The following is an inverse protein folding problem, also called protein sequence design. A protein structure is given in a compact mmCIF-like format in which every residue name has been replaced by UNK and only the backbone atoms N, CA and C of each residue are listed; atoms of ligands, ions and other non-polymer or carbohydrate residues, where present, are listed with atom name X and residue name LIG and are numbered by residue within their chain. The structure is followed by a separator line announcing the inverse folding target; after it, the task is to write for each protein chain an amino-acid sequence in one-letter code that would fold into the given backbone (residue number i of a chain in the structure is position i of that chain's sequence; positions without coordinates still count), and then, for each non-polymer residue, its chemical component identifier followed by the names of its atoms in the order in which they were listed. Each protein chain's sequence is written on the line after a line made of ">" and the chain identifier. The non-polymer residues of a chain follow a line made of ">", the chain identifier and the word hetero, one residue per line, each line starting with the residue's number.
data_IF_696786205143
#
_entry.id   IF_696786205143
#
_cell.length_a   1.000
_cell.length_b   1.000
_cell.length_c   1.000
_cell.angle_alpha   90.00
_cell.angle_beta   90.00
_cell.angle_gamma   90.00
#
_symmetry.space_group_name_H-M   'P 1'
#
loop_
_entity.id
_entity.type
_entity.pdbx_description
1 polymer ?
#
# COMPACT_ATOMS: atom_id res chain seq x y z
N UNK A 1 -10.49 -16.90 -16.88
CA UNK A 1 -8.91 -16.45 -17.14
C UNK A 1 -8.90 -14.65 -17.84
N UNK A 2 -9.96 -14.70 -18.89
CA UNK A 2 -10.11 -12.93 -19.36
C UNK A 2 -10.93 -12.05 -18.17
N UNK A 3 -10.99 -12.63 -17.26
CA UNK A 3 -11.57 -12.09 -15.71
C UNK A 3 -10.74 -11.16 -14.95
N UNK A 4 -9.71 -12.62 -14.89
CA UNK A 4 -8.48 -12.19 -14.01
C UNK A 4 -7.20 -10.86 -14.63
N UNK A 5 -7.60 -10.85 -16.26
CA UNK A 5 -6.69 -10.21 -16.54
C UNK A 5 -6.53 -8.63 -15.96
N UNK A 6 -8.09 -8.16 -16.42
CA UNK A 6 -8.59 -7.37 -16.20
C UNK A 6 -8.23 -6.16 -15.08
N UNK A 7 -8.21 -6.86 -14.13
CA UNK A 7 -7.69 -6.70 -12.58
C UNK A 7 -6.17 -6.28 -12.48
N UNK A 8 -5.70 -5.16 -11.60
CA UNK A 8 -4.50 -4.59 -11.80
C UNK A 8 -3.94 -5.93 -11.25
N UNK A 9 -2.53 -5.98 -11.34
CA UNK A 9 -1.95 -7.70 -10.54
C UNK A 9 -1.37 -6.95 -9.82
N UNK A 10 -1.30 -5.82 -8.86
CA UNK A 10 -0.60 -4.62 -7.72
C UNK A 10 -1.00 -5.54 -6.41
N UNK A 11 -2.61 -6.27 -6.72
CA UNK A 11 -3.06 -6.89 -5.49
C UNK A 11 -3.04 -8.57 -5.77
N UNK A 12 -2.27 -8.80 -6.29
CA UNK A 12 -2.32 -10.62 -6.97
C UNK A 12 -1.51 -11.25 -5.78
N UNK A 13 -1.61 -11.91 -5.28
CA UNK A 13 -0.36 -13.09 -4.85
C UNK A 13 0.73 -13.67 -5.71
N UNK A 14 2.20 -13.34 -5.21
CA UNK A 14 3.11 -14.05 -5.92
C UNK A 14 2.03 -15.47 -7.01
N UNK A 15 1.83 -16.20 -6.42
CA UNK A 15 1.26 -17.64 -7.01
C UNK A 15 0.29 -17.16 -7.90
N UNK A 16 -0.42 -16.44 -7.51
CA UNK A 16 -1.36 -15.71 -8.57
C UNK A 16 -0.44 -14.82 -9.74
N UNK A 17 0.14 -14.22 -9.40
CA UNK A 17 1.04 -13.40 -10.73
C UNK A 17 1.58 -14.55 -11.70
N UNK A 18 2.67 -15.38 -10.86
CA UNK A 18 3.16 -16.16 -11.29
C UNK A 18 2.69 -17.16 -12.50
N UNK A 19 1.19 -17.29 -12.64
CA UNK A 19 0.24 -18.43 -13.30
C UNK A 19 0.06 -17.51 -14.06
N UNK A 20 -0.53 -15.86 -14.03
CA UNK A 20 -0.64 -15.13 -15.17
C UNK A 20 0.66 -15.31 -16.25
N UNK A 21 1.73 -15.02 -15.37
CA UNK A 21 3.09 -14.65 -16.14
C UNK A 21 3.09 -15.94 -17.24
N UNK A 22 3.10 -17.27 -16.99
CA UNK A 22 3.23 -18.58 -17.42
C UNK A 22 2.27 -18.18 -18.85
N UNK A 23 1.06 -18.06 -18.79
CA UNK A 23 0.32 -17.26 -20.10
C UNK A 23 0.40 -16.76 -20.86
N UNK A 24 1.49 -15.78 -20.42
CA UNK A 24 2.09 -14.62 -21.60
C UNK A 24 2.08 -14.95 -22.87
N UNK A 25 3.15 -16.04 -23.28
CA UNK A 25 3.83 -16.79 -24.45
C UNK A 25 2.66 -17.11 -25.87
N UNK A 26 0.98 -18.02 -24.66
CA UNK A 26 0.46 -18.18 -25.39
C UNK A 26 -0.59 -16.99 -25.98
N UNK A 27 -0.84 -16.17 -25.38
CA UNK A 27 -1.59 -14.68 -25.36
C UNK A 27 -0.78 -13.82 -26.12
N UNK A 28 0.60 -13.85 -26.39
CA UNK A 28 1.49 -13.05 -27.39
C UNK A 28 1.35 -14.02 -28.73
N UNK A 29 1.35 -15.42 -29.11
CA UNK A 29 0.78 -15.66 -29.99
C UNK A 29 -0.93 -15.89 -30.42
N UNK A 30 -1.86 -15.62 -29.72
CA UNK A 30 -2.92 -15.45 -30.09
C UNK A 30 -3.36 -14.08 -30.61
N UNK A 31 -2.57 -13.11 -30.58
CA UNK A 31 -2.26 -11.85 -31.00
C UNK A 31 -1.32 -11.21 -32.13
N UNK A 32 -0.53 -12.58 -32.35
CA UNK A 32 0.24 -12.45 -33.45
C UNK A 32 -0.38 -13.61 -34.96
N UNK A 33 -1.00 -14.49 -34.31
CA UNK A 33 -1.65 -15.51 -35.46
C UNK A 33 -3.07 -15.41 -35.91
N UNK A 34 -3.56 -13.50 -35.89
CA UNK A 34 -4.36 -12.89 -36.32
C UNK A 34 -3.20 -12.39 -38.23
N UNK A 35 -3.78 -13.11 -38.75
CA UNK A 35 -3.58 -12.78 -40.30
C UNK A 35 -3.75 -11.10 -40.15
N UNK A 36 -2.01 -10.19 -40.33
CA UNK A 36 -1.95 -9.23 -40.76
C UNK A 36 -2.72 -8.93 -41.62
N UNK A 37 -4.06 -8.32 -42.27
CA UNK A 37 -3.91 -8.32 -43.74
C UNK A 37 -3.97 -7.03 -43.55
N UNK A 38 -3.60 -6.31 -44.82
CA UNK A 38 -3.65 -5.45 -45.22
C UNK A 38 -4.26 -4.19 -45.10
N UNK A 39 -4.15 -3.21 -44.98
CA UNK A 39 -5.40 -2.05 -44.71
C UNK A 39 -5.84 -1.77 -46.11
N UNK A 40 -7.33 -2.14 -46.03
CA UNK A 40 -8.39 -1.78 -44.97
C UNK A 40 -8.96 -3.14 -44.57
N UNK A 41 -8.59 -4.29 -44.79
CA UNK A 41 -9.18 -5.24 -44.85
C UNK A 41 -8.57 -5.90 -43.12
N UNK A 42 -7.44 -5.17 -42.52
CA UNK A 42 -7.00 -5.07 -40.79
C UNK A 42 -8.06 -4.85 -39.71
N UNK A 43 -8.42 -4.05 -40.41
CA UNK A 43 -10.20 -3.29 -39.39
C UNK A 43 -10.94 -4.74 -39.18
N UNK A 44 -11.11 -5.51 -40.36
CA UNK A 44 -12.29 -6.80 -39.98
C UNK A 44 -11.78 -7.59 -38.79
N UNK A 45 -9.81 -7.88 -39.06
CA UNK A 45 -9.28 -9.06 -38.62
C UNK A 45 -8.91 -8.63 -37.05
N UNK A 46 -8.57 -7.24 -36.54
CA UNK A 46 -7.89 -6.63 -34.98
C UNK A 46 -9.84 -6.39 -34.63
N UNK A 47 -10.24 -7.23 -33.91
CA UNK A 47 -11.19 -6.90 -32.37
C UNK A 47 -10.05 -5.82 -31.81
N UNK A 48 -10.17 -4.33 -32.01
CA UNK A 48 -9.39 -3.72 -30.78
C UNK A 48 -11.02 -3.54 -29.83
N UNK A 49 -10.43 -3.77 -28.55
CA UNK A 49 -11.01 -3.62 -27.59
C UNK A 49 -10.52 -3.16 -26.23
N UNK A 50 -11.01 -2.24 -25.32
CA UNK A 50 -10.55 -1.26 -24.12
C UNK A 50 -9.69 -3.43 -23.61
N UNK A 51 -10.43 -3.83 -23.13
CA UNK A 51 -10.26 -5.00 -22.41
C UNK A 51 -9.06 -6.14 -22.78
N UNK A 52 -8.66 -6.26 -23.97
CA UNK A 52 -7.61 -6.20 -24.48
C UNK A 52 -6.87 -5.96 -24.14
N UNK A 53 -6.13 -4.64 -24.33
CA UNK A 53 -4.85 -3.27 -24.15
C UNK A 53 -5.07 -3.63 -22.37
N UNK A 54 -6.38 -3.37 -21.56
CA UNK A 54 -6.05 -3.62 -20.23
C UNK A 54 -5.08 -4.52 -19.86
N UNK A 55 -5.99 -5.98 -20.77
CA UNK A 55 -5.48 -7.08 -20.20
C UNK A 55 -3.63 -7.42 -20.26
N UNK A 56 -3.36 -6.86 -21.86
CA UNK A 56 -1.96 -7.06 -22.35
C UNK A 56 -1.21 -5.95 -21.06
N UNK A 57 -1.56 -4.77 -20.39
CA UNK A 57 -1.02 -4.23 -19.77
C UNK A 57 -0.86 -4.73 -18.46
N UNK A 58 -2.41 -5.53 -18.17
CA UNK A 58 -1.75 -5.81 -16.76
C UNK A 58 -0.83 -7.39 -16.63
N UNK A 59 -0.71 -7.96 -17.93
CA UNK A 59 -0.13 -9.06 -17.95
C UNK A 59 1.81 -8.59 -18.29
N UNK A 60 1.65 -7.62 -18.65
CA UNK A 60 2.76 -6.92 -19.07
C UNK A 60 3.42 -6.79 -17.38
N UNK A 61 2.84 -6.13 -16.50
CA UNK A 61 3.09 -6.04 -14.99
C UNK A 61 3.17 -7.30 -14.29
N UNK A 62 2.16 -8.06 -14.64
CA UNK A 62 2.40 -9.70 -14.03
C UNK A 62 3.87 -10.15 -14.39
N UNK A 63 4.18 -10.05 -15.60
CA UNK A 63 5.48 -10.40 -15.89
C UNK A 63 6.78 -9.87 -15.56
N UNK A 64 6.67 -8.63 -15.81
CA UNK A 64 7.44 -7.70 -15.23
C UNK A 64 7.85 -8.33 -13.46
N UNK A 65 6.36 -8.70 -12.56
CA UNK A 65 6.71 -8.81 -11.34
C UNK A 65 7.57 -10.44 -11.11
N UNK A 66 7.32 -11.39 -12.21
CA UNK A 66 7.41 -12.95 -12.29
C UNK A 66 8.94 -12.81 -12.45
N UNK A 67 9.36 -11.55 -13.28
CA UNK A 67 11.14 -11.75 -13.80
C UNK A 67 11.03 -12.44 -15.40
N UNK A 68 9.53 -12.53 -16.08
CA UNK A 68 9.56 -12.94 -17.33
C UNK A 68 9.78 -11.71 -18.32
N UNK A 69 10.92 -11.09 -18.35
CA UNK A 69 11.68 -10.02 -18.68
C UNK A 69 11.39 -10.21 -20.47
N UNK A 70 11.35 -11.39 -21.53
CA UNK A 70 11.07 -11.09 -23.27
C UNK A 70 9.72 -11.42 -23.23
N UNK A 71 8.65 -12.06 -22.56
CA UNK A 71 7.39 -11.69 -22.46
C UNK A 71 6.91 -10.31 -22.16
N UNK A 72 7.90 -9.73 -21.23
CA UNK A 72 7.50 -7.94 -20.58
C UNK A 72 7.73 -7.43 -21.95
N UNK A 73 9.02 -7.62 -22.29
CA UNK A 73 9.78 -6.83 -23.55
C UNK A 73 8.23 -6.81 -25.07
N UNK A 74 7.62 -7.84 -25.37
CA UNK A 74 7.11 -8.29 -26.48
C UNK A 74 5.86 -7.65 -26.17
N UNK A 75 5.86 -7.60 -24.66
CA UNK A 75 4.00 -7.14 -24.80
C UNK A 75 4.06 -5.73 -24.51
N UNK A 76 5.29 -4.90 -24.24
CA UNK A 76 5.11 -3.39 -24.09
C UNK A 76 5.61 -2.82 -25.60
N UNK A 77 6.15 -3.65 -25.99
CA UNK A 77 6.68 -3.16 -28.09
C UNK A 77 5.01 -3.59 -28.48
N UNK A 78 4.22 -4.29 -28.01
CA UNK A 78 3.06 -4.44 -28.74
C UNK A 78 2.21 -3.04 -28.51
N UNK A 79 2.10 -2.40 -27.11
CA UNK A 79 1.86 -1.45 -26.36
C UNK A 79 1.93 -0.19 -27.33
N UNK A 80 3.76 -0.29 -27.16
CA UNK A 80 4.29 1.07 -27.96
C UNK A 80 3.69 0.93 -29.69
N UNK A 81 3.81 -0.34 -30.58
CA UNK A 81 3.34 -0.44 -32.00
C UNK A 81 1.63 0.43 -31.78
N UNK A 82 0.98 0.28 -30.95
CA UNK A 82 -0.59 0.70 -30.79
C UNK A 82 -0.58 2.13 -30.82
N UNK A 83 -0.05 2.27 -29.73
CA UNK A 83 -0.60 3.66 -28.84
C UNK A 83 1.09 4.64 -29.59
N UNK A 84 1.79 4.57 -29.45
CA UNK A 84 2.84 5.30 -29.96
C UNK A 84 3.82 5.34 -28.25
N UNK A 85 5.06 5.81 -28.73
CA UNK A 85 5.82 6.53 -28.13
C UNK A 85 5.91 7.37 -27.42
N UNK A 86 5.37 8.51 -28.02
CA UNK A 86 4.71 9.72 -27.10
C UNK A 86 3.86 9.98 -26.10
N UNK A 87 3.21 8.61 -25.74
CA UNK A 87 2.26 8.33 -25.07
C UNK A 87 2.79 8.31 -23.80
N UNK A 88 2.20 9.30 -22.84
CA UNK A 88 2.77 9.23 -21.28
C UNK A 88 2.83 7.70 -20.43
N UNK A 89 1.77 7.08 -20.59
CA UNK A 89 1.58 5.74 -20.44
C UNK A 89 2.67 5.22 -20.57
N UNK A 90 2.50 4.97 -22.33
CA UNK A 90 3.81 4.41 -23.20
C UNK A 90 5.05 4.48 -22.31
N UNK A 91 5.41 5.57 -22.26
CA UNK A 91 6.44 6.11 -21.56
C UNK A 91 6.75 5.74 -20.32
N UNK A 92 6.18 5.83 -19.39
CA UNK A 92 6.07 5.20 -17.84
C UNK A 92 6.34 3.92 -17.86
N UNK A 93 5.81 2.95 -19.02
CA UNK A 93 5.97 1.65 -18.74
C UNK A 93 7.11 1.42 -19.46
N UNK A 94 7.68 1.61 -20.53
CA UNK A 94 8.87 1.93 -20.93
C UNK A 94 9.93 2.29 -20.16
N UNK A 95 9.49 3.16 -19.08
CA UNK A 95 10.36 3.36 -17.77
C UNK A 95 10.61 2.39 -16.61
N UNK A 96 9.59 1.95 -16.36
CA UNK A 96 9.37 0.64 -15.44
C UNK A 96 10.58 -0.77 -15.88
N UNK A 97 9.92 -1.00 -16.90
CA UNK A 97 11.08 -2.32 -17.61
C UNK A 97 12.32 -1.74 -17.36
N UNK A 98 13.00 -0.96 -17.88
CA UNK A 98 14.21 -0.02 -17.33
C UNK A 98 14.50 -0.46 -16.31
N UNK A 99 13.49 0.11 -15.08
CA UNK A 99 13.89 -0.01 -13.94
C UNK A 99 14.25 -1.39 -13.78
N UNK A 100 12.85 -2.40 -13.82
CA UNK A 100 13.11 -3.64 -13.76
C UNK A 100 13.98 -4.93 -13.95
N UNK A 101 14.35 -4.01 -15.42
CA UNK A 101 15.67 -5.25 -16.08
C UNK A 101 17.17 -4.39 -15.39
N UNK A 102 17.01 -2.90 -14.76
CA UNK A 102 18.98 -2.68 -14.76
C UNK A 102 19.13 -3.87 -13.87
N UNK A 103 20.55 -3.84 -14.17
CA UNK A 103 21.58 -4.62 -13.50
C UNK A 103 22.58 -4.01 -12.45
N UNK A 104 22.82 -2.52 -12.71
CA UNK A 104 23.81 -1.93 -12.25
C UNK A 104 23.11 -0.55 -11.70
N UNK A 105 23.64 -0.11 -10.80
CA UNK A 105 23.84 1.35 -10.01
C UNK A 105 23.87 2.41 -11.20
N UNK A 106 24.63 2.15 -11.92
CA UNK A 106 24.30 3.17 -13.13
C UNK A 106 22.87 2.97 -14.02
N UNK A 107 22.37 2.25 -14.63
CA UNK A 107 21.85 1.64 -15.19
C UNK A 107 20.44 2.74 -14.60
N UNK A 108 20.43 2.52 -13.46
CA UNK A 108 19.12 3.31 -12.64
C UNK A 108 19.23 4.44 -12.75
N UNK A 109 20.71 5.18 -12.77
CA UNK A 109 21.24 6.72 -12.84
C UNK A 109 20.75 6.92 -14.36
N UNK A 110 20.76 6.25 -15.44
CA UNK A 110 20.61 5.98 -17.04
C UNK A 110 19.17 6.40 -16.97
N UNK A 111 18.43 5.73 -16.61
CA UNK A 111 16.62 5.86 -16.14
C UNK A 111 16.15 6.99 -15.82
N UNK A 112 16.87 7.42 -14.51
CA UNK A 112 16.61 8.98 -13.61
C UNK A 112 16.79 10.31 -14.95
N UNK A 113 18.31 10.11 -15.48
CA UNK A 113 18.13 10.65 -16.54
C UNK A 113 17.43 11.46 -17.54
N UNK A 114 17.00 9.41 -18.51
CA UNK A 114 15.95 9.57 -19.08
C UNK A 114 14.54 10.30 -18.90
N UNK A 115 14.11 10.18 -17.77
CA UNK A 115 12.81 10.84 -17.13
C UNK A 115 13.12 12.49 -16.18
N UNK A 116 14.21 12.75 -16.73
CA UNK A 116 14.82 14.09 -16.38
C UNK A 116 14.41 14.64 -17.75
N UNK A 117 14.87 14.43 -19.00
CA UNK A 117 14.92 14.46 -20.10
C UNK A 117 13.35 14.56 -20.63
N UNK A 118 12.32 13.76 -20.15
CA UNK A 118 10.97 13.89 -20.55
C UNK A 118 10.47 14.67 -20.01
N UNK A 119 10.64 14.96 -18.60
CA UNK A 119 10.32 16.30 -17.95
C UNK A 119 10.64 17.83 -17.97
N UNK A 120 11.91 17.67 -18.82
CA UNK A 120 12.01 18.78 -19.62
C UNK A 120 12.01 19.77 -20.85
N UNK A 121 11.19 18.28 -21.31
CA UNK A 121 10.15 18.66 -22.69
C UNK A 121 8.97 18.50 -22.03
N UNK A 122 8.13 18.02 -21.50
CA UNK A 122 7.03 18.01 -20.68
C UNK A 122 6.83 18.01 -19.18
N UNK A 123 7.23 19.19 -18.93
CA UNK A 123 6.76 19.39 -16.80
C UNK A 123 5.60 18.78 -16.36
N UNK A 124 4.77 18.72 -17.17
CA UNK A 124 3.03 18.19 -16.95
C UNK A 124 2.87 16.28 -16.64
N UNK A 125 3.94 15.98 -17.19
CA UNK A 125 3.78 14.31 -17.42
C UNK A 125 3.46 13.85 -16.04
N UNK A 126 2.54 13.24 -15.86
CA UNK A 126 2.21 13.13 -14.42
C UNK A 126 2.84 11.50 -14.20
N UNK A 127 2.97 10.80 -15.39
CA UNK A 127 3.03 9.12 -15.09
C UNK A 127 4.58 9.32 -14.56
N UNK A 128 4.78 9.94 -15.69
CA UNK A 128 6.79 10.28 -15.54
C UNK A 128 7.08 10.83 -13.99
N UNK A 129 6.44 11.79 -13.55
CA UNK A 129 6.99 12.49 -12.13
C UNK A 129 7.18 11.41 -11.24
N UNK A 130 5.59 10.69 -11.54
CA UNK A 130 5.46 9.51 -10.41
C UNK A 130 6.51 8.66 -10.27
N UNK A 131 6.72 7.42 -11.56
CA UNK A 131 8.00 7.05 -11.75
C UNK A 131 9.03 7.24 -11.27
N UNK A 132 9.62 8.97 -11.66
CA UNK A 132 10.70 9.59 -10.95
C UNK A 132 10.87 9.19 -9.77
N UNK A 133 9.60 9.99 -8.62
CA UNK A 133 9.30 9.69 -7.27
C UNK A 133 10.00 8.19 -6.47
N UNK A 134 9.02 6.87 -7.55
CA UNK A 134 9.49 6.22 -7.14
C UNK A 134 11.02 5.44 -6.66
N UNK A 135 11.70 5.66 -8.30
CA UNK A 135 12.81 5.54 -8.23
C UNK A 135 13.60 6.24 -7.61
N UNK A 136 13.57 7.51 -7.24
CA UNK A 136 14.67 8.11 -6.77
C UNK A 136 14.00 6.85 -4.85
N UNK A 137 13.48 6.85 -4.64
CA UNK A 137 12.90 5.90 -3.24
C UNK A 137 13.92 4.34 -3.15
N UNK A 138 13.50 3.72 -4.52
CA UNK A 138 14.31 2.43 -4.66
C UNK A 138 15.64 2.88 -4.82
N UNK A 139 15.96 3.51 -5.29
CA UNK A 139 17.61 4.07 -5.10
C UNK A 139 18.26 5.16 -4.00
N UNK A 140 17.08 4.25 -2.93
CA UNK A 140 17.47 5.54 -1.67
C UNK A 140 18.29 6.28 -1.63
N UNK A 141 17.89 7.63 -2.46
CA UNK A 141 17.75 8.77 -2.71
C UNK A 141 16.79 10.20 -1.49
N UNK A 142 16.88 9.32 -0.41
CA UNK A 142 15.79 9.76 0.30
C UNK A 142 15.46 11.65 0.15
N UNK A 143 16.60 11.81 0.30
CA UNK A 143 16.43 13.71 0.45
C UNK A 143 15.40 14.04 -0.43
N UNK A 144 16.37 13.71 -2.12
CA UNK A 144 15.34 13.75 -3.55
C UNK A 144 14.24 13.19 -3.45
N UNK A 145 14.07 11.79 -2.89
CA UNK A 145 12.63 11.46 -2.90
C UNK A 145 11.40 12.42 -2.56
N UNK A 146 12.27 12.74 -1.47
CA UNK A 146 11.32 13.72 -0.07
C UNK A 146 10.71 14.99 -1.01
N UNK A 147 11.50 15.54 -1.56
CA UNK A 147 11.52 16.83 -2.24
C UNK A 147 10.76 16.63 -3.82
N UNK A 148 11.24 15.17 -3.94
CA UNK A 148 10.51 14.99 -5.57
C UNK A 148 8.76 14.96 -4.73
N UNK A 149 8.57 14.39 -4.03
CA UNK A 149 7.21 13.61 -3.63
C UNK A 149 6.22 14.80 -3.05
N UNK A 150 7.12 15.93 -2.11
CA UNK A 150 6.38 16.99 -1.95
C UNK A 150 6.07 17.80 -2.90
N UNK A 151 6.80 17.89 -3.70
CA UNK A 151 6.60 18.96 -4.73
C UNK A 151 5.31 18.11 -5.85
N UNK A 152 5.38 16.88 -6.04
CA UNK A 152 4.77 15.94 -6.72
C UNK A 152 2.94 16.35 -6.20
N UNK A 153 3.00 15.92 -4.68
CA UNK A 153 1.37 16.25 -3.97
C UNK A 153 1.15 17.77 -3.92
N UNK A 154 1.73 18.67 -4.09
CA UNK A 154 1.73 20.19 -3.77
C UNK A 154 0.76 20.27 -5.48
N UNK A 155 1.40 19.95 -6.83
CA UNK A 155 0.87 19.68 -7.89
C UNK A 155 0.01 19.10 -8.14
N UNK A 156 -0.14 17.80 -7.60
CA UNK A 156 -1.48 16.82 -7.48
C UNK A 156 -2.43 16.37 -6.50
N UNK A 157 -2.71 17.60 -5.56
CA UNK A 157 -3.14 16.98 -3.74
C UNK A 157 -4.44 16.33 -4.11
N UNK A 158 -4.95 15.16 -5.50
CA UNK A 158 -5.77 14.67 -5.50
C UNK A 158 -5.07 13.10 -5.71
N UNK A 159 -3.96 12.73 -5.57
CA UNK A 159 -2.73 11.70 -5.81
C UNK A 159 -2.52 10.84 -4.38
N UNK A 160 -4.02 10.30 -3.90
CA UNK A 160 -3.47 9.49 -2.82
C UNK A 160 -2.48 8.64 -2.86
N UNK A 161 -2.22 8.02 -3.79
CA UNK A 161 -1.00 7.38 -3.66
C UNK A 161 0.15 7.74 -3.59
N UNK A 162 0.04 9.59 -4.03
CA UNK A 162 2.04 10.13 -4.45
C UNK A 162 1.42 10.18 -1.99
N UNK A 163 0.18 10.56 -1.70
CA UNK A 163 0.32 11.03 -0.24
C UNK A 163 0.87 9.77 0.59
N UNK A 164 0.40 8.74 0.52
CA UNK A 164 0.48 7.61 1.20
C UNK A 164 2.20 7.34 0.69
N UNK A 165 2.94 7.37 -0.18
CA UNK A 165 4.64 7.10 -0.37
C UNK A 165 4.80 8.56 0.39
N UNK A 166 4.32 9.41 0.33
CA UNK A 166 4.98 10.75 0.80
C UNK A 166 5.27 10.36 2.76
N UNK A 167 3.65 10.18 3.47
CA UNK A 167 3.37 9.64 4.77
C UNK A 167 4.60 8.12 5.32
N UNK A 168 4.73 7.77 4.82
CA UNK A 168 5.83 6.44 4.44
C UNK A 168 7.33 6.86 4.49
N UNK A 169 7.14 7.80 3.66
CA UNK A 169 8.74 8.15 3.58
C UNK A 169 9.17 9.13 5.31
N UNK A 170 7.91 9.81 5.48
CA UNK A 170 7.95 10.45 6.62
C UNK A 170 8.70 9.39 8.13
N UNK A 171 7.55 8.53 7.67
CA UNK A 171 7.91 7.56 9.01
C UNK A 171 9.27 6.75 9.16
N UNK A 172 10.13 6.33 8.09
CA UNK A 172 11.17 5.89 7.58
C UNK A 172 11.96 7.15 8.69
N UNK A 173 11.66 8.14 8.16
CA UNK A 173 12.67 9.22 9.06
C UNK A 173 12.28 9.61 10.11
N UNK A 174 11.72 9.15 11.00
CA UNK A 174 11.05 9.49 11.93
C UNK A 174 10.16 10.41 12.45
N UNK A 175 9.61 11.11 11.41
CA UNK A 175 9.20 12.60 10.78
C UNK A 175 7.23 12.09 11.25
N UNK A 176 7.06 11.70 12.35
CA UNK A 176 5.82 10.73 12.70
C UNK A 176 4.57 11.96 12.05
N UNK A 177 4.95 13.04 13.22
CA UNK A 177 3.64 14.05 13.03
C UNK A 177 3.13 14.32 11.74
N UNK A 178 4.29 14.49 10.83
CA UNK A 178 3.76 14.90 9.08
C UNK A 178 3.54 13.66 8.43
N UNK A 179 4.21 12.46 8.56
CA UNK A 179 3.45 11.41 8.22
C UNK A 179 1.66 10.67 8.48
N UNK A 180 1.63 11.17 9.58
CA UNK A 180 -0.04 11.03 10.37
C UNK A 180 -0.34 12.21 9.28
N UNK A 181 -0.35 13.37 9.03
CA UNK A 181 -0.95 14.65 7.95
C UNK A 181 -1.01 13.75 6.61
N UNK A 182 0.15 13.13 6.14
CA UNK A 182 -0.03 12.86 4.90
C UNK A 182 -1.26 11.53 4.56
N UNK A 183 -1.18 10.82 5.55
CA UNK A 183 -1.77 9.73 5.89
C UNK A 183 -3.74 10.22 6.01
N UNK A 184 -3.83 11.43 6.59
CA UNK A 184 -5.34 11.84 6.82
C UNK A 184 -5.36 12.63 5.76
N UNK A 185 -4.51 13.15 4.75
CA UNK A 185 -5.16 13.31 2.93
C UNK A 185 -5.40 12.36 2.70
N UNK A 186 -4.89 11.27 2.34
CA UNK A 186 -5.62 10.25 1.94
C UNK A 186 -6.78 10.00 2.07
N UNK A 187 -6.80 9.88 3.51
CA UNK A 187 -8.24 9.43 3.94
C UNK A 187 -9.72 10.78 3.54
N UNK A 188 -9.18 12.03 3.21
CA UNK A 188 -10.00 12.64 2.75
C UNK A 188 -10.17 12.77 1.47
N UNK A 189 -9.32 11.63 0.63
CA UNK A 189 -9.39 11.27 -0.38
C UNK A 189 -10.55 9.77 -0.88
N UNK A 190 -10.21 9.33 0.08
CA UNK A 190 -10.52 7.70 0.53
C UNK A 190 -10.98 7.39 2.09
N UNK A 191 -12.30 7.76 2.23
CA UNK A 191 -12.76 8.11 3.47
C UNK A 191 -13.36 6.85 4.26
N UNK A 192 -13.36 5.53 3.23
CA UNK A 192 -13.32 4.50 3.69
C UNK A 192 -12.48 3.54 3.68
N UNK A 193 -10.87 4.04 3.39
CA UNK A 193 -9.64 3.21 3.60
C UNK A 193 -9.11 2.95 4.70
N UNK A 194 -10.40 1.81 5.31
CA UNK A 194 -9.49 0.90 6.64
C UNK A 194 -8.18 0.40 6.93
N UNK A 195 -7.81 0.38 5.51
CA UNK A 195 -6.05 0.05 5.72
C UNK A 195 -4.99 1.19 6.09
N UNK A 196 -5.69 2.38 5.80
CA UNK A 196 -5.04 4.10 5.82
C UNK A 196 -5.15 4.28 7.92
N UNK A 197 -6.26 3.89 8.09
CA UNK A 197 -6.80 4.40 9.42
C UNK A 197 -5.91 3.52 10.16
N UNK A 198 -5.80 1.77 9.95
CA UNK A 198 -5.00 1.32 10.92
C UNK A 198 -3.55 1.78 10.51
N UNK A 199 -2.77 2.23 9.40
CA UNK A 199 -1.61 2.84 9.38
C UNK A 199 -1.71 4.02 10.02
N UNK A 200 -2.36 4.90 10.27
CA UNK A 200 -2.43 6.17 10.80
C UNK A 200 -2.17 5.94 12.81
N UNK A 201 -2.88 4.53 12.79
CA UNK A 201 -3.13 4.08 14.52
C UNK A 201 -1.23 3.69 14.94
N UNK A 202 -0.91 2.78 13.92
CA UNK A 202 0.69 2.36 13.72
C UNK A 202 1.52 3.52 13.75
N UNK A 203 1.76 4.40 13.33
CA UNK A 203 2.01 5.74 13.21
C UNK A 203 2.33 6.28 14.42
N UNK A 204 1.17 6.49 15.38
CA UNK A 204 0.81 6.74 16.47
C UNK A 204 1.47 6.13 17.34
N UNK A 205 1.24 4.83 17.56
CA UNK A 205 1.28 3.70 18.45
C UNK A 205 3.00 3.84 18.61
N UNK A 206 3.73 4.27 17.60
CA UNK A 206 5.13 4.03 16.77
C UNK A 206 5.70 5.36 17.67
N UNK A 207 4.79 6.98 17.28
CA UNK A 207 5.50 7.87 18.01
C UNK A 207 5.04 7.75 19.83
N UNK A 208 4.08 7.00 20.11
CA UNK A 208 3.99 7.34 21.21
C UNK A 208 5.73 6.50 22.31
N UNK A 209 5.96 5.65 21.81
CA UNK A 209 6.95 4.95 21.63
C UNK A 209 8.39 6.07 22.68
N UNK A 210 8.31 7.37 22.10
CA UNK A 210 9.39 7.75 21.93
C UNK A 210 9.04 9.18 22.61
N UNK A 211 7.94 9.61 23.06
CA UNK A 211 7.44 10.53 23.66
C UNK A 211 7.05 10.59 25.50
N UNK A 212 6.85 11.46 26.28
CA UNK A 212 6.95 11.23 27.41
C UNK A 212 5.61 10.84 27.99
N UNK A 213 5.33 10.12 28.95
CA UNK A 213 4.40 9.47 29.93
C UNK A 213 2.94 10.07 29.45
N UNK A 214 2.52 11.34 29.59
CA UNK A 214 1.40 12.13 29.39
C UNK A 214 1.01 12.26 27.94
N UNK A 215 1.76 12.52 26.79
CA UNK A 215 1.69 12.63 25.64
C UNK A 215 1.59 11.02 25.23
N UNK A 216 2.09 9.97 25.67
CA UNK A 216 2.00 8.52 25.57
C UNK A 216 0.55 8.18 25.78
N UNK A 217 0.15 8.61 26.85
CA UNK A 217 -1.34 8.48 26.61
C UNK A 217 -2.65 8.69 25.66
N UNK A 218 -1.93 10.23 25.52
CA UNK A 218 -3.02 10.88 24.28
C UNK A 218 -2.97 9.94 22.54
N UNK A 219 -1.59 10.21 22.55
CA UNK A 219 -1.14 8.99 21.38
C UNK A 219 -1.42 7.88 21.18
N UNK A 220 -1.30 6.82 22.30
CA UNK A 220 -2.03 5.76 22.58
C UNK A 220 -3.72 5.70 22.20
N UNK A 221 -4.33 6.58 22.71
CA UNK A 221 -5.90 6.40 22.79
C UNK A 221 -6.50 7.43 21.46
N UNK A 222 -5.37 7.97 20.89
CA UNK A 222 -5.69 8.14 19.58
C UNK A 222 -5.32 6.79 17.95
N UNK A 223 -4.56 6.32 18.40
CA UNK A 223 -3.92 5.34 18.04
C UNK A 223 -5.37 3.82 18.08
N UNK A 224 -5.65 4.04 19.36
CA UNK A 224 -6.71 2.86 19.43
C UNK A 224 -7.97 3.45 18.94
N UNK A 225 -8.51 4.68 18.86
CA UNK A 225 -9.59 5.18 17.98
C UNK A 225 -9.43 4.55 16.70
N UNK A 226 -8.02 5.11 15.85
CA UNK A 226 -7.61 4.94 14.60
C UNK A 226 -8.16 3.43 14.38
N UNK A 227 -7.42 2.49 14.70
CA UNK A 227 -7.75 1.22 14.84
C UNK A 227 -9.23 0.74 15.26
N UNK A 228 -9.94 1.29 15.60
CA UNK A 228 -11.18 0.86 15.97
C UNK A 228 -12.14 1.32 14.93
N UNK A 229 -11.79 2.43 14.20
CA UNK A 229 -12.40 2.80 12.93
C UNK A 229 -11.83 1.97 11.52
N UNK A 230 -11.36 1.45 11.79
CA UNK A 230 -10.39 0.88 10.92
C UNK A 230 -10.80 -0.81 10.96
N UNK A 231 -11.47 -1.13 12.24
CA UNK A 231 -12.26 -2.59 12.15
C UNK A 231 -13.77 -2.46 11.90
N UNK A 232 -14.23 -1.21 12.43
CA UNK A 232 -15.35 -0.76 12.05
C UNK A 232 -15.85 -0.65 10.54
N UNK A 233 -14.97 -0.43 9.75
CA UNK A 233 -14.76 -0.08 8.47
C UNK A 233 -14.86 -1.72 7.84
N UNK A 234 -14.36 -2.28 8.07
CA UNK A 234 -13.19 -3.98 7.43
C UNK A 234 -13.31 -5.36 8.99
N UNK A 235 -14.41 -5.45 9.23
CA UNK A 235 -14.59 -6.42 10.80
C UNK A 235 -13.79 -7.99 10.52
N UNK A 236 -13.02 -7.68 9.72
CA UNK A 236 -12.27 -9.34 9.36
C UNK A 236 -10.57 -8.69 9.01
N UNK A 237 -10.55 -7.38 9.31
CA UNK A 237 -8.64 -6.86 9.31
C UNK A 237 -7.92 -7.44 10.51
N UNK A 238 -7.20 -8.18 10.15
CA UNK A 238 -6.56 -9.08 11.05
C UNK A 238 -5.77 -7.83 11.90
N UNK A 239 -4.62 -7.28 10.82
CA UNK A 239 -3.73 -5.94 11.60
C UNK A 239 -4.87 -4.83 12.33
N UNK A 240 -6.34 -4.50 11.67
CA UNK A 240 -6.65 -3.67 12.70
C UNK A 240 -7.02 -4.21 14.12
N UNK A 241 -7.20 -5.71 14.23
CA UNK A 241 -7.62 -5.98 15.33
C UNK A 241 -5.93 -6.06 16.59
N UNK A 242 -4.85 -6.58 15.50
CA UNK A 242 -3.74 -6.99 16.43
C UNK A 242 -3.53 -5.73 16.96
N UNK A 243 -3.46 -4.18 15.99
CA UNK A 243 -2.97 -2.74 16.02
C UNK A 243 -3.67 -2.63 17.79
N UNK A 244 -5.03 -2.84 17.48
CA UNK A 244 -6.03 -2.43 18.72
C UNK A 244 -5.76 -3.00 20.16
N UNK A 245 -5.26 -4.15 20.09
CA UNK A 245 -4.59 -5.08 21.00
C UNK A 245 -3.71 -4.76 21.54
N UNK A 246 -2.84 -4.13 21.07
CA UNK A 246 -1.21 -4.23 21.60
C UNK A 246 -1.94 -2.48 21.92
N UNK A 247 -2.20 -1.77 21.65
CA UNK A 247 -2.30 -0.22 21.66
C UNK A 247 -3.07 -0.35 23.09
N UNK A 248 -4.19 -0.92 23.24
CA UNK A 248 -5.26 -1.31 24.48
C UNK A 248 -4.51 -1.99 25.88
N UNK A 249 -3.38 -3.00 25.46
CA UNK A 249 -2.51 -3.65 26.32
C UNK A 249 -1.73 -2.62 26.81
N UNK A 250 -0.85 -1.80 26.36
CA UNK A 250 -0.47 -0.82 26.41
C UNK A 250 -0.71 0.70 27.11
N UNK A 251 -2.27 1.33 26.71
CA UNK A 251 -2.59 2.02 26.90
C UNK A 251 -3.37 1.84 28.61
N UNK A 252 -3.56 0.47 28.77
CA UNK A 252 -3.61 0.22 29.91
C UNK A 252 -2.54 0.38 31.37
N UNK A 253 -1.50 -0.02 31.00
CA UNK A 253 -0.16 0.40 31.83
C UNK A 253 -0.27 1.76 31.92
N UNK A 254 -0.88 2.60 31.19
CA UNK A 254 -0.22 3.94 30.97
C UNK A 254 -1.63 4.78 31.86
N UNK A 255 -2.81 4.46 31.35
CA UNK A 255 -3.72 5.23 31.98
C UNK A 255 -3.62 4.92 33.78
N UNK A 256 -4.14 6.16 33.92
CA UNK A 256 -3.79 6.25 35.38
C UNK A 256 -4.84 5.62 36.30
N UNK A 257 -4.76 4.59 37.27
CA UNK A 257 -5.91 3.94 38.05
C UNK A 257 -6.55 4.93 38.80
N UNK A 258 -7.79 4.68 38.25
CA UNK A 258 -8.52 6.10 38.73
C UNK A 258 -8.64 6.22 40.51
N UNK A 259 -7.78 7.78 40.26
CA UNK A 259 -8.92 8.82 41.09
C UNK A 259 -7.42 10.12 41.03
N UNK A 260 -7.89 10.66 40.34
CA UNK A 260 -7.17 12.36 40.36
C UNK A 260 -7.91 12.99 39.25
N UNK A 261 -9.27 13.68 39.67
CA UNK A 261 -9.88 14.75 39.29
C UNK A 261 -8.86 15.90 39.13
N UNK A 262 -7.82 16.27 38.32
CA UNK A 262 -7.43 17.55 38.00
C UNK A 262 -7.94 18.20 37.08
N UNK A 263 -8.20 19.25 37.53
CA UNK A 263 -9.26 20.46 36.80
C UNK A 263 -8.51 20.60 35.24
N UNK A 264 -9.60 20.98 34.28
CA UNK A 264 -8.91 21.42 33.42
C UNK A 264 -7.54 22.19 32.86
N UNK A 265 -7.05 21.21 32.02
CA UNK A 265 -6.44 22.15 31.49
C UNK A 265 -6.81 22.97 30.25
N UNK A 266 -7.05 24.11 29.73
CA UNK A 266 -7.71 24.40 28.77
C UNK A 266 -7.46 23.81 27.54
N UNK A 267 -8.43 22.61 27.34
CA UNK A 267 -8.26 22.10 25.80
C UNK A 267 -8.32 22.90 24.97
N UNK A 268 -7.48 22.82 23.88
CA UNK A 268 -7.40 23.27 22.27
C UNK A 268 -9.09 22.87 22.00
N UNK A 269 -9.73 23.51 21.07
CA UNK A 269 -10.93 23.27 20.43
C UNK A 269 -10.78 22.20 19.88
N UNK A 270 -11.61 21.07 19.97
CA UNK A 270 -11.70 19.24 19.45
C UNK A 270 -10.79 18.65 19.91
N UNK A 271 -10.08 18.66 21.42
CA UNK A 271 -9.28 17.27 22.14
C UNK A 271 -10.19 16.62 22.53
N UNK A 272 -10.31 14.98 21.97
CA UNK A 272 -11.01 14.25 22.96
C UNK A 272 -10.30 14.09 24.23
N UNK A 273 -10.87 13.45 25.40
CA UNK A 273 -10.51 13.24 26.64
C UNK A 273 -10.32 11.92 26.80
N UNK A 274 -9.39 11.18 27.53
CA UNK A 274 -8.68 10.14 27.98
C UNK A 274 -9.80 9.15 27.96
N UNK A 275 -9.69 8.27 27.50
CA UNK A 275 -10.97 6.47 27.53
C UNK A 275 -11.01 6.49 28.93
N UNK A 276 -11.89 5.92 29.32
CA UNK A 276 -12.32 4.97 30.43
C UNK A 276 -11.59 3.67 30.34
N UNK A 277 -10.86 3.43 31.42
CA UNK A 277 -9.99 2.06 31.73
C UNK A 277 -11.06 0.70 31.45
N UNK A 278 -12.33 0.80 32.34
CA UNK A 278 -13.29 0.05 31.62
C UNK A 278 -13.40 -0.46 30.00
N UNK A 279 -13.78 0.82 29.42
CA UNK A 279 -14.32 0.85 27.86
C UNK A 279 -12.48 -0.05 26.77
N UNK A 280 -11.78 0.53 27.60
CA UNK A 280 -10.07 0.07 27.21
C UNK A 280 -10.30 -1.47 27.45
N UNK A 281 -10.66 -1.66 28.65
CA UNK A 281 -10.68 -3.32 28.59
C UNK A 281 -11.45 -4.65 28.36
N UNK A 282 -12.72 -4.21 27.59
CA UNK A 282 -13.96 -4.22 26.87
C UNK A 282 -12.63 -4.53 25.60
N UNK A 283 -12.54 -3.22 24.95
CA UNK A 283 -11.76 -3.06 23.66
C UNK A 283 -10.76 -4.40 23.32
N UNK A 284 -9.72 -4.07 24.63
CA UNK A 284 -8.39 -5.45 24.53
C UNK A 284 -9.60 -7.12 24.74
N UNK A 285 -10.47 -7.26 25.16
CA UNK A 285 -10.96 -8.45 25.50
C UNK A 285 -11.58 -8.73 23.81
N UNK A 286 -12.69 -7.85 23.39
CA UNK A 286 -12.82 -7.56 21.86
C UNK A 286 -11.94 -8.30 21.00
N UNK A 287 -11.05 -7.41 20.73
CA UNK A 287 -9.68 -7.53 19.84
C UNK A 287 -8.84 -9.03 20.08
N UNK A 288 -8.78 -9.59 21.51
CA UNK A 288 -8.23 -10.73 22.27
C UNK A 288 -8.63 -12.20 20.93
N UNK A 289 -10.43 -11.54 21.53
CA UNK A 289 -11.42 -13.04 21.26
C UNK A 289 -11.41 -13.17 19.32
N UNK A 290 -11.52 -12.08 18.47
CA UNK A 290 -11.96 -11.70 17.36
C UNK A 290 -9.87 -12.51 16.69
N UNK A 291 -8.80 -11.90 17.74
CA UNK A 291 -7.72 -12.75 16.81
C UNK A 291 -7.49 -14.10 17.02
N UNK A 292 -7.87 -14.66 18.03
CA UNK A 292 -7.89 -16.14 18.34
C UNK A 292 -8.81 -16.72 17.51
N UNK A 293 -9.97 -15.93 16.81
CA UNK A 293 -11.00 -16.71 16.47
C UNK A 293 -10.27 -17.05 14.77
N UNK A 294 -9.58 -15.55 14.29
CA UNK A 294 -9.21 -15.66 13.31
C UNK A 294 -8.07 -16.87 13.11
N UNK A 295 -7.06 -16.83 14.08
CA UNK A 295 -5.95 -17.89 13.97
C UNK A 295 -6.37 -19.03 14.04
N UNK A 296 -7.80 -19.78 14.61
CA UNK A 296 -8.48 -20.87 14.88
C UNK A 296 -8.67 -21.20 12.97
N UNK A 297 -9.41 -20.51 12.64
CA UNK A 297 -10.31 -21.08 11.70
C UNK A 297 -9.39 -20.92 10.41
N UNK A 298 -8.23 -20.12 10.32
CA UNK A 298 -7.40 -20.21 9.45
C UNK A 298 -6.27 -21.21 9.45
N UNK A 299 -6.17 -21.59 11.22
CA UNK A 299 -5.28 -22.93 10.99
C UNK A 299 -6.26 -24.55 11.12
N UNK A 300 -7.47 -23.90 10.87
CA UNK A 300 -8.12 -25.22 10.45
C UNK A 300 -8.84 -25.30 9.17
N UNK A 301 -8.26 -24.38 8.16
CA UNK A 301 -8.21 -24.37 6.75
C UNK A 301 -9.89 -23.88 6.45
N UNK A 302 -10.51 -23.70 6.95
CA UNK A 302 -11.83 -23.28 7.02
C UNK A 302 -11.96 -22.78 5.80
N UNK A 303 -12.96 -22.42 4.48
CA UNK A 303 -12.96 -22.00 3.00
C UNK A 303 -13.46 -20.52 3.42
N UNK A 304 -12.96 -19.69 2.97
CA UNK A 304 -12.82 -17.98 2.77
C UNK A 304 -12.02 -17.34 4.17
N UNK A 305 -11.35 -18.29 4.55
CA UNK A 305 -9.89 -17.68 5.22
C UNK A 305 -8.93 -17.74 4.80
N UNK A 306 -8.48 -18.08 3.36
CA UNK A 306 -7.23 -17.96 2.78
C UNK A 306 -6.78 -16.30 2.42
N UNK A 307 -7.35 -15.40 2.93
CA UNK A 307 -6.48 -14.11 2.28
C UNK A 307 -5.32 -13.55 3.32
N UNK A 308 -5.37 -14.32 4.65
CA UNK A 308 -4.58 -13.44 5.60
C UNK A 308 -3.01 -14.04 4.99
N UNK A 309 -1.90 -13.00 5.66
CA UNK A 309 -0.79 -13.40 4.90
C UNK A 309 -0.14 -14.09 6.44
N UNK A 310 0.19 -15.29 5.91
CA UNK A 310 0.83 -16.72 6.67
C UNK A 310 1.87 -15.83 8.04
N UNK A 311 2.58 -14.47 7.83
CA UNK A 311 3.56 -14.18 8.40
C UNK A 311 2.80 -13.14 9.81
N UNK A 312 1.74 -12.49 9.16
CA UNK A 312 0.54 -12.08 10.42
C UNK A 312 -0.27 -12.88 11.12
N UNK A 313 -0.77 -13.82 10.70
CA UNK A 313 -1.28 -14.92 11.52
C UNK A 313 -0.20 -15.61 12.28
N UNK A 314 1.07 -15.78 11.76
CA UNK A 314 2.32 -16.25 12.80
C UNK A 314 2.19 -15.60 14.22
N UNK A 315 2.24 -13.93 13.82
CA UNK A 315 2.76 -12.60 14.73
C UNK A 315 1.23 -13.02 15.71
N UNK A 316 0.18 -12.85 15.09
CA UNK A 316 -1.06 -12.91 16.12
C UNK A 316 -1.12 -13.89 17.17
N UNK A 317 -0.64 -15.66 16.91
CA UNK A 317 -0.35 -16.89 17.62
C UNK A 317 0.97 -16.41 18.59
N UNK A 318 1.52 -15.47 18.32
CA UNK A 318 2.64 -15.44 18.84
C UNK A 318 1.86 -14.23 20.30
N UNK A 319 1.31 -13.10 19.63
CA UNK A 319 0.46 -12.26 20.94
C UNK A 319 -0.67 -12.96 21.17
N UNK A 320 -0.74 -13.92 21.01
CA UNK A 320 -2.31 -14.65 22.00
C UNK A 320 -1.29 -15.15 23.62
N UNK A 321 -0.29 -15.74 22.54
CA UNK A 321 0.62 -16.81 23.47
C UNK A 321 1.11 -15.96 24.97
N UNK A 322 1.54 -14.80 24.47
CA UNK A 322 2.36 -13.53 25.28
C UNK A 322 1.67 -13.17 27.02
N UNK A 323 0.35 -13.85 26.52
CA UNK A 323 -0.78 -13.42 27.83
C UNK A 323 -0.89 -14.39 28.09
N UNK A 324 -0.71 -16.00 27.78
CA UNK A 324 -0.92 -17.24 28.55
C UNK A 324 0.53 -17.09 29.74
N UNK A 325 1.54 -16.71 29.53
CA UNK A 325 2.38 -17.09 29.78
C UNK A 325 2.28 -16.22 31.02
N UNK A 326 2.58 -14.92 30.62
CA UNK A 326 2.25 -13.79 32.13
C UNK A 326 1.20 -14.24 33.06
N UNK A 327 0.21 -14.60 32.66
CA UNK A 327 -0.19 -15.53 34.04
C UNK A 327 0.08 -16.63 34.72
N UNK A 328 0.52 -17.26 34.48
CA UNK A 328 1.43 -18.92 34.59
C UNK A 328 2.56 -18.60 36.02
N UNK A 329 3.00 -17.38 35.92
CA UNK A 329 4.11 -16.76 37.12
C UNK A 329 3.66 -15.83 37.53
#
# INVERSE_FOLDING_TARGET
>A
MATALLDPPTRDSPSTTLKLSQCAPTFIKSQTSSFQLPYPLSLFSNSESLEKWSATENLFLATLRSGDNDSAYALLESLTDRFGLENERIAALRGLWAEATAKTPQELVDVLKNYEEILKEDPSNFAIRKRRCALLRSMGQTEQALNALTNFVDTSPTDAEGWSELGSLYEELGMYEQAVFCLEEVLLLMPNAWNMQAKIGEVLYVSANQKQAEETARLLSESMRRFCRSIELCDDYLRGYFGLKISTTRLLEVLPSTNGGKKGQQMMDGELSLPKVESVRKLDQVATAKLAEIVRRVGAGEKGWDGYNEAEIAAAKELLAKKTQKIER
#
